data_IF_666185655063
#
_entry.id   IF_666185655063
#
_cell.length_a   1.000
_cell.length_b   1.000
_cell.length_c   1.000
_cell.angle_alpha   90.00
_cell.angle_beta   90.00
_cell.angle_gamma   90.00
#
_symmetry.space_group_name_H-M   'P 1'
#
loop_
_entity.id
_entity.type
_entity.pdbx_description
1 polymer ?
#
# COMPACT_ATOMS: atom_id res chain seq x y z
N UNK A 1 23.43 10.21 -2.56
CA UNK A 1 22.27 9.62 -3.37
C UNK A 1 21.79 8.51 -2.37
N UNK A 2 20.88 8.02 -2.20
CA UNK A 2 20.32 6.80 -1.21
C UNK A 2 21.08 5.52 -1.64
N UNK A 3 21.32 4.54 -1.41
CA UNK A 3 21.99 3.25 -1.67
C UNK A 3 20.64 2.26 -2.30
N UNK A 4 19.43 3.16 -2.05
CA UNK A 4 17.99 2.18 -2.14
C UNK A 4 17.87 1.85 -3.91
N UNK A 5 17.18 0.74 -4.42
CA UNK A 5 16.33 0.72 -5.82
C UNK A 5 15.13 0.52 -5.57
N UNK A 6 14.78 0.87 -6.44
CA UNK A 6 13.06 0.93 -6.22
C UNK A 6 12.82 -0.55 -6.76
N UNK A 7 11.55 -1.23 -6.39
CA UNK A 7 11.14 -2.28 -6.36
C UNK A 7 9.78 -2.54 -6.77
N UNK A 8 9.02 -3.38 -7.04
CA UNK A 8 7.53 -3.81 -7.75
C UNK A 8 6.79 -4.48 -6.82
N UNK A 9 5.79 -4.31 -6.32
CA UNK A 9 4.86 -4.99 -5.79
C UNK A 9 3.98 -5.31 -6.70
N UNK A 10 3.89 -6.44 -6.98
CA UNK A 10 2.91 -6.90 -8.63
C UNK A 10 2.04 -7.46 -8.04
N UNK A 11 1.26 -7.42 -6.69
CA UNK A 11 0.01 -8.04 -6.19
C UNK A 11 -1.26 -6.49 -6.23
N UNK A 12 0.19 -5.40 -5.85
CA UNK A 12 -0.55 -3.97 -5.36
C UNK A 12 -0.42 -3.02 -6.70
N UNK A 13 0.45 -3.25 -7.67
CA UNK A 13 0.48 -2.77 -8.75
C UNK A 13 1.58 -1.74 -8.42
N UNK A 14 2.44 -1.50 -7.14
CA UNK A 14 3.08 0.22 -6.73
C UNK A 14 4.52 -0.67 -7.29
N UNK A 15 5.00 0.66 -7.43
CA UNK A 15 6.52 1.13 -7.28
C UNK A 15 7.10 1.34 -5.77
N UNK A 16 7.80 1.05 -5.33
CA UNK A 16 8.45 1.83 -4.27
C UNK A 16 10.45 2.00 -4.10
N UNK A 17 10.50 3.21 -3.99
CA UNK A 17 11.87 3.50 -3.62
C UNK A 17 11.92 4.42 -1.94
N UNK A 18 12.64 4.03 -1.49
CA UNK A 18 13.34 4.26 0.04
C UNK A 18 14.34 6.06 -0.51
N UNK A 19 14.03 6.78 0.29
CA UNK A 19 14.68 7.80 -0.16
C UNK A 19 14.96 8.38 1.77
N UNK A 20 14.61 8.04 2.43
CA UNK A 20 14.75 8.18 4.15
C UNK A 20 14.37 6.64 4.98
N UNK A 21 14.96 6.17 5.62
CA UNK A 21 14.74 5.00 6.61
C UNK A 21 14.82 5.39 7.99
N UNK A 22 14.76 4.31 8.89
CA UNK A 22 14.70 4.64 9.87
C UNK A 22 16.13 4.76 10.70
N UNK A 23 17.13 4.54 10.24
CA UNK A 23 18.53 5.07 10.41
C UNK A 23 18.97 6.45 9.64
N UNK A 24 18.10 6.97 9.06
CA UNK A 24 18.09 8.18 8.39
C UNK A 24 17.95 9.61 9.68
N UNK A 25 16.74 9.09 10.37
CA UNK A 25 16.18 10.03 10.79
C UNK A 25 15.43 9.55 12.16
N UNK A 26 16.85 8.71 13.24
CA UNK A 26 16.30 8.29 14.55
C UNK A 26 15.23 7.79 14.96
N UNK A 27 14.74 7.49 13.60
CA UNK A 27 13.41 6.22 14.27
C UNK A 27 12.01 7.15 13.82
N UNK A 28 12.26 8.15 13.40
CA UNK A 28 11.28 9.31 12.88
C UNK A 28 9.74 9.12 11.83
N UNK A 29 10.89 8.76 10.78
CA UNK A 29 10.33 8.53 9.68
C UNK A 29 11.17 7.16 8.93
N UNK A 30 10.02 6.63 7.74
CA UNK A 30 10.35 6.60 6.52
C UNK A 30 9.67 7.08 5.35
N UNK A 31 10.62 7.51 4.19
CA UNK A 31 9.97 8.43 3.45
C UNK A 31 10.64 7.53 1.73
N UNK A 32 9.28 7.45 1.30
CA UNK A 32 9.87 7.01 -0.38
C UNK A 32 8.79 7.46 -1.02
N UNK A 33 9.60 7.41 -2.42
CA UNK A 33 8.50 7.51 -3.87
C UNK A 33 8.07 6.99 -4.05
N UNK A 34 6.65 6.55 -4.05
CA UNK A 34 5.58 5.33 -4.81
C UNK A 34 5.15 5.67 -5.89
N UNK A 35 4.77 5.02 -7.07
CA UNK A 35 4.05 4.77 -8.09
C UNK A 35 3.12 4.05 -8.42
N UNK A 36 1.91 4.38 -8.45
CA UNK A 36 0.78 3.07 -9.21
C UNK A 36 0.43 3.36 -10.35
N UNK A 37 0.50 2.04 -10.89
CA UNK A 37 0.53 1.92 -12.27
C UNK A 37 -1.01 1.58 -12.54
N UNK A 38 -2.04 1.57 -13.47
CA UNK A 38 -3.15 1.87 -14.18
C UNK A 38 -3.66 0.43 -13.35
N UNK A 39 -4.62 0.75 -12.44
CA UNK A 39 -5.63 -0.43 -11.71
C UNK A 39 -4.81 -0.84 -10.48
N UNK A 40 -3.55 0.27 -10.25
CA UNK A 40 -3.13 -0.83 -9.01
C UNK A 40 -4.04 0.33 -7.60
N UNK A 41 -3.90 -1.11 -6.53
CA UNK A 41 -4.87 -0.99 -5.51
C UNK A 41 -4.02 -1.67 -4.14
N UNK A 42 -4.02 -0.82 -3.18
CA UNK A 42 -3.69 -1.22 -2.03
C UNK A 42 -4.93 -1.46 -1.17
N UNK A 43 -5.53 -2.64 -0.53
CA UNK A 43 -6.81 -3.17 -0.17
C UNK A 43 -6.73 -2.24 1.46
N UNK A 44 -8.03 -2.23 1.91
CA UNK A 44 -8.11 -1.91 3.27
C UNK A 44 -7.59 -2.69 4.15
N UNK A 45 -6.71 -1.72 4.93
CA UNK A 45 -6.09 -1.48 5.69
C UNK A 45 -5.78 -0.37 7.15
N UNK A 46 -5.03 -0.97 7.75
CA UNK A 46 -4.50 0.17 9.15
C UNK A 46 -2.98 0.29 9.12
N UNK A 47 -2.64 1.57 9.70
CA UNK A 47 -1.37 1.61 10.65
C UNK A 47 -1.85 1.83 11.86
N UNK A 48 -1.69 0.62 13.11
CA UNK A 48 -2.35 1.21 14.14
C UNK A 48 -1.08 1.86 14.79
N UNK A 49 0.36 2.22 14.26
CA UNK A 49 1.07 2.94 15.50
C UNK A 49 1.27 4.49 14.51
N UNK A 50 1.36 4.49 12.90
CA UNK A 50 1.91 5.14 12.44
C UNK A 50 0.81 6.25 11.72
N UNK A 51 0.96 7.25 11.30
CA UNK A 51 0.74 8.26 10.26
C UNK A 51 1.48 8.18 8.95
N UNK A 52 0.46 8.47 7.97
CA UNK A 52 1.24 8.06 6.79
C UNK A 52 0.25 9.46 5.92
N UNK A 53 1.63 9.96 5.24
CA UNK A 53 1.18 11.37 4.73
C UNK A 53 1.95 10.88 3.30
N UNK A 54 0.54 11.23 2.48
CA UNK A 54 0.76 11.30 0.67
C UNK A 54 0.64 12.44 -0.19
N UNK A 55 2.04 13.32 -0.40
CA UNK A 55 1.87 14.35 -1.03
C UNK A 55 1.70 13.80 -2.55
N UNK A 56 0.82 14.19 -3.54
CA UNK A 56 0.65 13.40 -4.64
C UNK A 56 1.51 14.52 -5.44
N UNK A 57 2.28 13.66 -6.31
CA UNK A 57 2.97 14.39 -7.57
C UNK A 57 2.83 14.56 -8.76
N UNK A 58 2.12 13.52 -9.07
CA UNK A 58 1.51 13.43 -10.50
C UNK A 58 0.55 12.77 -10.39
N UNK A 59 -0.80 12.51 -11.41
CA UNK A 59 -1.95 12.20 -11.73
C UNK A 59 -3.09 12.09 -10.48
N UNK A 60 -4.00 11.16 -10.35
CA UNK A 60 -5.11 11.66 -9.56
C UNK A 60 -5.08 10.30 -8.57
N UNK A 61 -4.95 10.22 -7.41
CA UNK A 61 -5.12 9.31 -6.89
C UNK A 61 -6.59 9.01 -5.86
N UNK A 62 -7.11 7.72 -6.10
CA UNK A 62 -7.89 7.50 -4.79
C UNK A 62 -8.27 6.95 -3.47
N UNK A 63 -8.65 7.60 -2.72
CA UNK A 63 -8.76 7.34 -1.13
C UNK A 63 -10.25 6.61 -0.95
N UNK A 64 -9.61 5.77 -0.07
CA UNK A 64 -11.25 5.52 0.76
C UNK A 64 -10.42 5.84 2.93
N UNK A 65 -11.10 6.66 3.15
CA UNK A 65 -10.57 7.00 4.71
C UNK A 65 -11.89 6.64 5.90
N UNK A 66 -11.62 5.74 6.42
CA UNK A 66 -13.38 4.92 7.23
C UNK A 66 -14.35 5.01 6.83
N UNK A 67 -13.94 4.71 5.50
CA UNK A 67 -15.52 4.17 4.47
C UNK A 67 -15.52 5.69 3.71
N UNK A 68 -15.41 6.57 3.84
CA UNK A 68 -15.46 7.83 2.94
C UNK A 68 -14.11 7.74 1.66
N UNK A 69 -15.23 8.04 0.69
CA UNK A 69 -14.40 8.09 -0.65
C UNK A 69 -13.33 9.37 -0.64
N UNK A 70 -11.99 9.57 -1.19
CA UNK A 70 -11.70 11.72 -1.54
C UNK A 70 -10.40 10.90 -2.56
N UNK A 71 -10.76 12.13 -3.41
CA UNK A 71 -9.52 11.92 -4.68
C UNK A 71 -9.00 13.02 -4.23
N UNK A 72 -7.33 12.70 -4.50
CA UNK A 72 -6.40 13.41 -4.12
C UNK A 72 -5.56 13.64 -6.28
N UNK A 73 -4.76 15.08 -6.16
CA UNK A 73 -4.18 15.23 -7.35
C UNK A 73 -3.08 16.05 -7.30
N UNK A 74 -2.64 16.14 -7.84
CA UNK A 74 -0.87 16.95 -7.99
C UNK A 74 -0.90 17.78 -7.36
N UNK A 75 0.06 18.59 -6.31
CA UNK A 75 0.03 19.53 -5.54
C UNK A 75 -1.16 19.40 -4.62
N UNK A 76 -1.75 18.23 -3.97
CA UNK A 76 -2.36 17.70 -2.53
C UNK A 76 -1.74 16.74 -1.67
N UNK A 77 -2.16 16.90 -0.91
CA UNK A 77 -1.88 16.17 0.49
C UNK A 77 -2.58 15.45 0.96
N UNK A 78 -2.80 14.28 1.48
CA UNK A 78 -3.39 13.28 2.36
C UNK A 78 -2.63 12.92 3.64
N UNK A 79 -3.52 13.17 4.62
CA UNK A 79 -2.94 12.61 5.56
C UNK A 79 -3.83 11.69 6.78
N UNK A 80 -3.18 10.16 6.81
CA UNK A 80 -4.14 9.65 7.22
C UNK A 80 -3.40 9.22 8.85
N UNK A 81 -4.42 9.55 10.45
CA UNK A 81 -3.88 9.04 11.32
C UNK A 81 -3.55 8.13 11.48
N UNK A 82 -2.65 7.47 12.64
CA UNK A 82 -2.47 6.33 12.91
C UNK A 82 -3.95 5.54 13.32
N UNK A 83 -4.34 4.57 13.28
CA UNK A 83 -5.61 4.04 13.25
C UNK A 83 -6.68 3.79 12.35
N UNK A 84 -6.58 4.78 11.51
CA UNK A 84 -7.33 5.09 10.81
C UNK A 84 -7.41 3.86 9.42
N UNK A 85 -8.71 3.54 9.22
CA UNK A 85 -8.79 2.26 8.10
C UNK A 85 -8.62 2.87 6.91
N UNK A 86 -7.92 2.46 5.93
CA UNK A 86 -7.95 3.06 4.50
C UNK A 86 -7.70 2.32 3.61
N UNK A 87 -7.82 3.14 2.12
CA UNK A 87 -7.19 2.28 1.00
C UNK A 87 -6.84 3.11 0.28
N UNK A 88 -6.00 2.59 -0.97
CA UNK A 88 -5.54 3.28 -1.98
C UNK A 88 -5.56 2.96 -3.13
N UNK A 89 -5.46 3.87 -4.24
CA UNK A 89 -5.37 3.15 -5.49
C UNK A 89 -5.45 3.76 -6.54
N UNK A 90 -5.43 3.12 -8.17
CA UNK A 90 -5.47 4.17 -9.05
C UNK A 90 -6.54 3.78 -9.91
N UNK A 91 -7.42 4.28 -10.34
CA UNK A 91 -8.62 4.14 -11.09
C UNK A 91 -8.36 4.54 -12.40
N UNK A 92 -7.66 5.34 -12.89
CA UNK A 92 -7.26 6.40 -13.87
C UNK A 92 -6.63 5.05 -15.11
N UNK A 93 -6.09 5.83 -16.08
CA UNK A 93 -5.80 5.18 -16.88
C UNK A 93 -4.02 5.29 -17.09
N UNK A 94 -3.25 6.48 -16.50
CA UNK A 94 -1.62 6.90 -16.01
C UNK A 94 -1.32 6.77 -15.00
N UNK A 95 -0.02 6.92 -14.69
CA UNK A 95 0.41 6.48 -13.53
C UNK A 95 0.53 7.55 -12.43
N UNK A 96 0.03 7.51 -11.25
CA UNK A 96 0.35 8.38 -9.84
C UNK A 96 1.92 8.08 -9.77
N UNK A 97 2.07 9.10 -8.65
CA UNK A 97 3.66 9.39 -8.43
C UNK A 97 3.06 10.29 -6.75
N UNK A 98 3.47 10.25 -6.07
CA UNK A 98 3.74 10.65 -4.87
C UNK A 98 4.89 10.62 -4.09
N UNK A 99 5.02 11.13 -2.88
CA UNK A 99 5.95 10.92 -1.75
C UNK A 99 5.36 10.17 -0.78
N UNK A 100 5.16 9.35 0.02
CA UNK A 100 4.76 8.64 1.20
C UNK A 100 5.73 8.86 1.93
N UNK A 101 5.44 9.13 3.47
CA UNK A 101 5.67 9.44 4.89
C UNK A 101 4.94 8.48 5.78
N UNK A 102 5.78 7.33 6.66
CA UNK A 102 5.31 7.28 7.53
C UNK A 102 5.86 7.52 9.29
N UNK A 103 5.24 8.13 10.07
CA UNK A 103 5.65 8.13 11.01
C UNK A 103 5.16 7.73 12.37
N UNK A 104 5.98 6.88 13.27
CA UNK A 104 7.11 6.60 13.38
C UNK A 104 7.96 5.70 12.10
N UNK A 105 8.93 5.73 12.03
CA UNK A 105 9.50 4.62 11.27
C UNK A 105 9.01 3.40 11.14
N UNK A 106 8.99 2.71 12.54
CA UNK A 106 9.03 1.18 12.95
C UNK A 106 10.31 0.15 11.86
N UNK A 107 9.55 -0.47 11.51
CA UNK A 107 10.12 -1.36 10.27
C UNK A 107 9.14 -1.66 9.39
N UNK A 108 8.88 -0.31 8.64
CA UNK A 108 8.34 -0.22 7.77
C UNK A 108 8.69 -0.72 6.23
N UNK A 109 10.33 -0.16 6.72
CA UNK A 109 10.95 -0.58 5.10
C UNK A 109 11.08 -2.47 5.17
N UNK A 110 11.22 -3.19 6.03
CA UNK A 110 11.27 -4.29 6.30
C UNK A 110 9.97 -5.16 5.77
N UNK A 111 8.99 -4.37 6.42
CA UNK A 111 7.73 -4.97 5.89
C UNK A 111 7.03 -4.81 4.03
N UNK A 112 6.85 -3.33 3.93
CA UNK A 112 7.13 -3.46 2.32
C UNK A 112 8.52 -4.10 1.56
N UNK A 113 9.29 -4.38 1.96
CA UNK A 113 10.31 -5.15 1.00
C UNK A 113 9.49 -6.67 1.11
N UNK A 114 9.06 -7.15 2.12
CA UNK A 114 8.38 -8.21 2.48
C UNK A 114 7.60 -8.71 1.74
N UNK A 115 6.77 -8.11 1.79
CA UNK A 115 5.34 -8.51 0.99
C UNK A 115 5.45 -7.84 -0.38
N UNK A 116 6.04 -7.15 -0.82
CA UNK A 116 6.22 -6.81 -2.17
C UNK A 116 7.22 -8.35 -2.89
N UNK A 117 8.27 -8.63 -2.08
CA UNK A 117 8.99 -9.73 -2.59
C UNK A 117 8.39 -10.87 -2.63
N UNK A 118 7.85 -11.34 -1.41
CA UNK A 118 6.72 -12.55 -1.16
C UNK A 118 5.88 -12.53 -2.64
N UNK A 119 5.44 -11.13 -3.20
CA UNK A 119 4.30 -10.94 -4.39
C UNK A 119 5.54 -11.25 -5.38
N UNK A 120 6.61 -10.90 -5.53
CA UNK A 120 7.61 -11.05 -6.57
C UNK A 120 7.83 -12.65 -6.81
N UNK A 121 8.14 -13.32 -5.38
CA UNK A 121 7.95 -14.62 -5.45
C UNK A 121 6.86 -15.53 -6.16
N UNK A 122 5.90 -15.07 -5.73
CA UNK A 122 4.78 -16.03 -6.53
C UNK A 122 4.32 -16.55 -5.73
N UNK A 123 4.47 -16.29 -3.94
CA UNK A 123 4.14 -16.89 -2.81
C UNK A 123 2.61 -16.13 -2.43
N UNK A 124 2.30 -15.02 -2.95
CA UNK A 124 0.83 -14.66 -2.79
C UNK A 124 -0.36 -15.16 -3.18
N UNK A 125 -1.46 -14.65 -2.93
CA UNK A 125 -2.92 -14.84 -3.35
C UNK A 125 -3.09 -13.57 -4.69
N UNK A 126 -3.75 -13.59 -5.68
CA UNK A 126 -3.88 -12.17 -6.12
C UNK A 126 -4.23 -11.02 -5.16
N UNK A 127 -4.68 -11.07 -4.27
CA UNK A 127 -4.88 -9.51 -3.46
C UNK A 127 -3.54 -10.23 -2.14
N UNK A 128 -2.52 -10.29 -2.48
CA UNK A 128 -1.17 -10.19 -1.31
C UNK A 128 -0.66 -11.11 -0.31
N UNK A 129 -2.35 -11.84 0.01
CA UNK A 129 -2.10 -12.29 1.29
C UNK A 129 -0.85 -13.61 0.51
N UNK A 130 0.15 -14.14 1.99
CA UNK A 130 0.70 -15.46 1.70
C UNK A 130 0.10 -16.60 1.52
N UNK A 131 0.73 -17.36 0.33
CA UNK A 131 -0.14 -18.39 0.66
C UNK A 131 -0.13 -19.66 1.53
N UNK A 132 1.25 -19.71 2.26
CA UNK A 132 1.48 -20.04 2.99
C UNK A 132 1.25 -20.14 4.51
N UNK A 133 0.49 -20.25 5.16
CA UNK A 133 -0.05 -20.11 6.55
C UNK A 133 1.11 -19.94 7.58
N UNK A 134 2.36 -20.65 7.32
CA UNK A 134 3.36 -20.25 8.38
C UNK A 134 3.71 -19.10 8.05
N UNK A 135 4.12 -18.42 6.80
CA UNK A 135 4.40 -17.07 6.35
C UNK A 135 3.94 -16.26 6.78
N UNK A 136 2.00 -16.46 6.62
CA UNK A 136 1.38 -15.57 7.02
C UNK A 136 0.98 -15.29 8.24
N UNK A 137 1.75 -16.10 9.33
CA UNK A 137 1.68 -15.76 10.71
C UNK A 137 2.92 -15.40 10.24
N UNK A 138 3.65 -15.47 10.41
CA UNK A 138 5.53 -15.12 10.39
C UNK A 138 5.46 -13.54 10.23
N UNK A 139 5.16 -13.15 8.75
CA UNK A 139 5.12 -12.09 8.14
C UNK A 139 4.21 -11.07 9.06
N UNK A 140 3.09 -11.38 9.26
CA UNK A 140 1.51 -10.81 9.92
C UNK A 140 1.57 -10.08 11.01
N UNK A 141 2.11 -11.10 11.96
CA UNK A 141 2.37 -11.31 13.08
C UNK A 141 3.21 -10.05 13.69
N UNK A 142 4.54 -10.87 13.19
CA UNK A 142 5.72 -9.81 12.85
C UNK A 142 5.82 -8.52 12.91
N UNK A 143 4.92 -7.92 11.58
CA UNK A 143 4.68 -6.22 11.48
C UNK A 143 3.43 -5.84 11.73
N UNK A 144 2.80 -6.63 12.72
CA UNK A 144 1.55 -6.44 13.79
C UNK A 144 1.30 -4.74 13.54
N UNK A 145 2.36 -4.10 13.75
CA UNK A 145 2.49 -2.90 14.48
C UNK A 145 2.63 -1.36 13.42
N UNK A 146 3.35 -2.57 12.45
CA UNK A 146 3.49 -1.17 10.97
C UNK A 146 1.66 -1.19 9.92
N UNK A 147 1.51 -2.54 9.83
CA UNK A 147 0.23 -2.22 8.88
C UNK A 147 -0.63 -3.77 9.66
N UNK A 148 -1.73 -3.60 9.21
CA UNK A 148 -2.91 -4.76 9.60
C UNK A 148 -3.73 -4.76 8.46
N UNK A 149 -4.31 -5.51 7.92
CA UNK A 149 -5.62 -5.48 6.85
C UNK A 149 -6.48 -5.76 8.10
N UNK A 150 -8.04 -5.22 7.49
CA UNK A 150 -9.25 -5.27 8.22
C UNK A 150 -10.42 -6.15 8.07
N UNK A 151 -9.79 -7.21 7.29
CA UNK A 151 -10.87 -8.40 6.69
C UNK A 151 -9.35 -9.45 7.04
N UNK A 152 -9.38 -10.31 8.29
CA UNK A 152 -10.56 -10.74 8.64
C UNK A 152 -10.45 -9.66 9.96
N UNK A 153 -11.45 -9.38 10.89
CA UNK A 153 -11.37 -8.72 11.81
C UNK A 153 -9.89 -8.74 12.93
N UNK A 154 -9.39 -7.94 13.26
CA UNK A 154 -8.25 -7.75 14.51
C UNK A 154 -8.10 -9.11 15.26
N UNK A 155 -9.62 -8.70 16.17
CA UNK A 155 -9.59 -9.64 17.53
C UNK A 155 -9.81 -11.24 16.58
N UNK A 156 -10.25 -11.60 15.56
CA UNK A 156 -9.67 -12.91 14.91
C UNK A 156 -8.15 -13.07 14.53
N UNK A 157 -7.85 -11.76 13.84
CA UNK A 157 -5.90 -11.66 13.79
C UNK A 157 -5.88 -12.18 14.84
N UNK A 158 -5.61 -11.39 16.07
CA UNK A 158 -4.74 -11.11 17.60
C UNK A 158 -5.23 -13.16 17.89
N UNK A 159 -6.43 -13.60 17.48
CA UNK A 159 -6.42 -15.21 17.88
C UNK A 159 -5.80 -16.10 17.43
N UNK A 160 -5.68 -15.92 16.00
CA UNK A 160 -4.73 -16.92 14.37
C UNK A 160 -3.46 -16.70 14.13
N UNK A 161 -2.96 -15.48 14.49
CA UNK A 161 -2.09 -15.38 13.75
C UNK A 161 -1.22 -15.76 14.62
N UNK A 162 -0.88 -15.80 16.35
CA UNK A 162 0.15 -15.60 17.25
C UNK A 162 0.55 -17.10 16.93
N UNK A 163 -0.24 -18.27 16.65
CA UNK A 163 0.06 -20.09 17.00
C UNK A 163 0.83 -19.87 15.51
N UNK A 164 0.30 -19.30 14.52
CA UNK A 164 1.17 -19.74 13.14
C UNK A 164 2.07 -19.15 13.14
N UNK A 165 2.58 -17.63 13.96
CA UNK A 165 4.33 -17.21 14.29
C UNK A 165 4.55 -18.46 15.23
N UNK A 166 4.06 -18.46 16.05
CA UNK A 166 5.19 -19.75 17.03
C UNK A 166 5.48 -20.92 16.18
N UNK A 167 4.34 -21.47 15.51
CA UNK A 167 4.78 -22.82 14.37
C UNK A 167 5.37 -22.57 13.48
N UNK A 168 5.82 -20.67 12.99
CA UNK A 168 6.28 -20.65 11.82
C UNK A 168 8.17 -20.27 12.42
N UNK A 169 8.28 -19.69 13.42
CA UNK A 169 9.55 -20.15 13.82
C UNK A 169 9.79 -21.28 14.25
N UNK A 170 9.51 -22.22 14.92
CA UNK A 170 9.98 -23.73 15.05
C UNK A 170 10.34 -24.31 13.58
N UNK A 171 9.65 -23.69 12.53
CA UNK A 171 10.20 -24.85 11.58
C UNK A 171 11.01 -23.48 10.56
N UNK A 172 11.56 -22.63 10.90
CA UNK A 172 12.63 -21.78 10.79
C UNK A 172 11.80 -20.43 9.38
N UNK A 173 10.96 -20.46 9.46
CA UNK A 173 10.38 -19.39 8.38
C UNK A 173 10.64 -18.27 8.91
N UNK A 174 10.97 -17.44 8.47
CA UNK A 174 11.28 -16.25 8.61
C UNK A 174 10.15 -14.98 7.86
N UNK A 175 9.99 -13.72 8.97
CA UNK A 175 8.90 -12.44 8.23
C UNK A 175 9.17 -11.89 7.01
N UNK A 176 11.36 -11.69 7.13
CA UNK A 176 11.82 -11.07 5.99
C UNK A 176 12.73 -11.91 5.69
N UNK A 177 13.11 -11.89 4.31
CA UNK A 177 14.71 -12.54 3.91
C UNK A 177 15.50 -11.19 3.18
N UNK A 178 16.93 -11.42 3.39
CA UNK A 178 17.31 -10.32 3.43
C UNK A 178 17.87 -10.15 2.02
N UNK A 179 17.47 -11.63 1.09
CA UNK A 179 17.42 -11.02 -0.66
C UNK A 179 15.99 -10.56 -1.01
N UNK A 180 15.77 -9.71 -0.21
CA UNK A 180 14.63 -8.25 -0.16
C UNK A 180 15.20 -7.72 -0.08
N UNK A 181 16.04 -6.98 0.04
CA UNK A 181 16.92 -5.78 0.76
C UNK A 181 16.86 -4.90 -0.60
N UNK A 182 16.18 -3.91 -0.72
CA UNK A 182 16.66 -2.60 -2.12
C UNK A 182 17.36 -2.20 -2.07
N UNK A 183 18.34 -2.34 -0.95
CA UNK A 183 19.84 -2.08 -0.99
C UNK A 183 20.84 -2.85 -1.80
N UNK A 184 20.32 -4.54 -2.11
CA UNK A 184 21.09 -5.48 -1.73
C UNK A 184 20.55 -6.06 -3.36
N UNK A 185 19.30 -5.97 -3.60
CA UNK A 185 18.70 -6.52 -5.35
C UNK A 185 19.33 -6.11 -6.15
N UNK A 186 19.46 -6.55 -7.39
CA UNK A 186 20.12 -6.18 -8.76
C UNK A 186 18.99 -5.56 -9.16
N UNK A 187 19.51 -4.26 -9.93
CA UNK A 187 18.44 -3.51 -10.71
C UNK A 187 17.04 -4.14 -11.30
N UNK A 188 15.80 -3.50 -10.48
CA UNK A 188 14.73 -4.46 -10.89
C UNK A 188 14.55 -4.84 -12.33
N UNK A 189 14.13 -5.65 -12.39
CA UNK A 189 13.41 -6.68 -13.53
C UNK A 189 12.32 -5.49 -13.79
N UNK A 190 12.27 -5.00 -15.18
CA UNK A 190 11.31 -4.11 -15.60
C UNK A 190 10.14 -4.40 -15.73
N UNK A 191 8.83 -3.95 -14.97
CA UNK A 191 7.51 -4.58 -14.70
C UNK A 191 7.12 -5.46 -16.02
N UNK A 192 6.51 -6.61 -15.63
CA UNK A 192 6.18 -7.58 -17.16
C UNK A 192 4.93 -6.56 -18.08
N UNK A 193 4.93 -6.57 -19.30
CA UNK A 193 4.38 -5.59 -20.07
C UNK A 193 2.46 -5.97 -19.49
N UNK A 194 1.65 -4.92 -18.99
CA UNK A 194 0.63 -4.65 -18.61
C UNK A 194 -0.21 -5.86 -19.57
N UNK A 195 -0.69 -7.07 -19.20
CA UNK A 195 -1.56 -7.59 -19.83
C UNK A 195 -2.42 -7.27 -19.91
N UNK A 196 -3.27 -6.94 -21.50
CA UNK A 196 -4.32 -6.17 -22.38
C UNK A 196 -4.73 -7.46 -22.00
N UNK A 197 -5.84 -7.77 -20.87
CA UNK A 197 -6.89 -8.66 -20.55
C UNK A 197 -7.26 -7.63 -19.57
N UNK A 198 -8.31 -6.41 -20.46
CA UNK A 198 -9.29 -5.65 -19.78
C UNK A 198 -10.47 -6.60 -19.61
N UNK A 199 -11.52 -6.68 -19.05
CA UNK A 199 -12.48 -7.50 -18.21
C UNK A 199 -13.55 -7.55 -19.91
N UNK A 200 -13.40 -8.49 -20.33
CA UNK A 200 -14.24 -9.31 -21.53
C UNK A 200 -15.67 -8.36 -22.03
N UNK A 201 -15.47 -7.30 -22.29
CA UNK A 201 -16.98 -6.25 -22.43
C UNK A 201 -17.71 -7.27 -23.60
N UNK A 202 -18.48 -7.67 -23.30
CA UNK A 202 -19.59 -8.40 -24.08
C UNK A 202 -21.18 -8.03 -23.39
N UNK A 203 -21.14 -6.76 -23.68
CA UNK A 203 -22.55 -6.25 -23.46
C UNK A 203 -22.72 -4.97 -23.85
N UNK A 204 -23.01 -5.45 -25.44
CA UNK A 204 -23.85 -4.08 -26.00
C UNK A 204 -25.25 -3.86 -25.53
N UNK A 205 -24.95 -2.00 -24.90
CA UNK A 205 -26.07 -1.52 -24.88
C UNK A 205 -26.49 -0.26 -25.07
N UNK A 206 -27.43 0.43 -25.79
CA UNK A 206 -26.93 2.04 -26.63
C UNK A 206 -27.66 2.64 -25.37
N UNK A 207 -26.44 3.53 -25.45
CA UNK A 207 -26.67 4.70 -24.84
C UNK A 207 -27.97 5.66 -25.59
N UNK A 208 -28.81 6.30 -24.86
CA UNK A 208 -29.80 7.42 -25.24
C UNK A 208 -29.15 8.72 -24.62
N UNK A 209 -29.06 9.66 -25.41
CA UNK A 209 -28.66 11.01 -24.33
C UNK A 209 -29.39 12.05 -24.01
N UNK A 210 -29.63 12.45 -22.92
CA UNK A 210 -29.77 13.67 -22.24
C UNK A 210 -30.36 13.14 -20.95
N UNK A 211 -29.56 13.79 -20.47
CA UNK A 211 -29.80 14.51 -18.88
C UNK A 211 -28.91 14.84 -18.16
N UNK A 212 -28.81 16.78 -17.66
CA UNK A 212 -28.47 17.65 -17.36
C UNK A 212 -28.01 17.50 -15.81
N UNK A 213 -26.67 17.59 -15.52
CA UNK A 213 -26.01 17.76 -13.98
C UNK A 213 -26.97 18.16 -12.71
N UNK A 214 -26.85 17.39 -11.98
CA UNK A 214 -27.62 18.04 -10.56
C UNK A 214 -26.69 19.14 -9.86
N UNK A 215 -26.83 19.85 -9.03
CA UNK A 215 -26.04 20.83 -8.38
C UNK A 215 -25.27 19.91 -7.21
N UNK A 216 -24.02 20.13 -6.94
CA UNK A 216 -22.80 19.85 -5.81
C UNK A 216 -23.27 19.76 -4.78
N UNK A 217 -23.44 18.54 -3.89
CA UNK A 217 -23.71 19.17 -2.70
C UNK A 217 -22.78 20.12 -1.58
N UNK A 218 -23.52 20.48 -0.74
CA UNK A 218 -22.55 21.62 0.00
C UNK A 218 -21.37 20.54 1.09
N UNK A 219 -20.27 21.39 1.18
CA UNK A 219 -19.42 20.53 1.55
C UNK A 219 -19.94 21.64 3.03
N UNK A 220 -19.77 21.10 3.82
CA UNK A 220 -19.30 21.14 5.71
C UNK A 220 -18.73 19.95 5.98
N UNK A 221 -17.49 20.67 7.07
CA UNK A 221 -16.23 20.17 7.77
C UNK A 221 -15.52 19.27 6.98
N UNK A 222 -14.13 20.08 6.54
CA UNK A 222 -12.91 19.70 6.49
C UNK A 222 -12.09 21.03 6.68
N UNK A 223 -12.09 20.97 8.21
CA UNK A 223 -10.99 21.85 9.07
C UNK A 223 -9.30 21.57 8.12
N UNK A 224 -9.10 22.69 7.38
CA UNK A 224 -8.14 22.80 6.61
C UNK A 224 -6.62 23.35 8.22
N UNK A 225 -6.10 22.87 8.34
CA UNK A 225 -4.85 23.04 9.39
C UNK A 225 -4.12 24.20 8.37
N UNK A 226 -4.01 25.66 8.11
CA UNK A 226 -3.45 26.80 7.53
C UNK A 226 -2.73 26.82 8.45
N UNK A 227 -1.33 26.43 8.36
CA UNK A 227 0.18 26.88 9.48
C UNK A 227 0.66 28.12 9.09
N UNK A 228 0.43 28.93 9.62
CA UNK A 228 1.50 30.47 9.73
C UNK A 228 3.01 29.52 9.64
#
# INVERSE_FOLDING_TARGET
>A
MTGFRPFFNPATGEWIEFTAVAEDSDGQLVRFSWRSVPGGMITEHVHPRQEERFVITSGEARFTLDGEELTARAGQTIVVPAGVRHSEGNPGSAEIQAVVELRPALRSKEFHEAVAGLAADGRTTPRGAPRNPLQLGATFWHFRHESRVTSPPIGMQNLMLPPLWAAARAFGVRPYYTRWDSRIQEAGRPPPPISKHGPDKTGSSSLQPGEEPLPAPSCSAARAAETR
#
